data_IF_084050390072
#
_entry.id   IF_084050390072
#
_cell.length_a   1.000
_cell.length_b   1.000
_cell.length_c   1.000
_cell.angle_alpha   90.00
_cell.angle_beta   90.00
_cell.angle_gamma   90.00
#
_symmetry.space_group_name_H-M   'P 1'
#
loop_
_entity.id
_entity.type
_entity.pdbx_description
1 polymer ?
#
# COMPACT_ATOMS: atom_id res chain seq x y z
N UNK A 1 -26.92 9.32 -17.90
CA UNK A 1 -27.28 9.97 -16.76
C UNK A 1 -28.40 8.18 -15.96
N UNK A 2 -27.93 8.09 -14.75
CA UNK A 2 -28.39 6.93 -14.13
C UNK A 2 -30.04 6.95 -14.19
N UNK A 3 -30.37 5.96 -14.25
CA UNK A 3 -32.02 5.93 -14.84
C UNK A 3 -32.57 6.00 -13.49
N UNK A 4 -34.08 7.23 -13.89
CA UNK A 4 -34.66 7.42 -12.36
C UNK A 4 -35.76 7.13 -12.56
N UNK A 5 -36.10 5.74 -12.72
CA UNK A 5 -36.96 4.52 -12.77
C UNK A 5 -36.32 3.22 -11.66
N UNK A 6 -36.99 2.79 -10.81
CA UNK A 6 -36.45 1.65 -10.21
C UNK A 6 -35.77 0.61 -11.01
N UNK A 7 -34.63 0.23 -10.65
CA UNK A 7 -34.18 -1.29 -11.35
C UNK A 7 -34.67 -2.73 -11.22
N UNK A 8 -35.23 -3.45 -12.00
CA UNK A 8 -35.73 -4.59 -11.99
C UNK A 8 -34.30 -5.53 -11.06
N UNK A 9 -32.93 -5.41 -11.61
CA UNK A 9 -32.12 -6.19 -11.11
C UNK A 9 -30.81 -5.07 -10.66
N UNK A 10 -30.07 -5.70 -9.52
CA UNK A 10 -29.03 -5.09 -9.03
C UNK A 10 -27.42 -5.41 -10.45
N UNK A 11 -28.17 -6.05 -11.59
CA UNK A 11 -26.67 -6.10 -12.46
C UNK A 11 -27.01 -5.11 -13.81
N UNK A 12 -28.41 -4.53 -13.78
CA UNK A 12 -28.91 -3.19 -13.99
C UNK A 12 -28.16 -2.25 -13.38
N UNK A 13 -27.36 -2.14 -12.69
CA UNK A 13 -26.26 -0.79 -11.98
C UNK A 13 -25.11 -1.10 -11.78
N UNK A 14 -24.87 -1.59 -12.82
CA UNK A 14 -23.54 -2.02 -13.26
C UNK A 14 -22.98 -1.01 -14.39
N UNK A 15 -22.08 -0.14 -14.32
CA UNK A 15 -21.84 0.47 -15.42
C UNK A 15 -22.31 1.73 -14.62
N UNK A 16 -22.19 3.26 -15.83
CA UNK A 16 -22.08 4.41 -15.87
C UNK A 16 -21.65 4.79 -14.45
N UNK A 17 -20.66 4.47 -13.63
CA UNK A 17 -19.66 4.66 -13.25
C UNK A 17 -19.30 6.36 -12.96
N UNK A 18 -19.37 6.76 -11.59
CA UNK A 18 -18.84 8.39 -11.78
C UNK A 18 -17.97 8.34 -12.88
N UNK A 19 -17.30 9.90 -13.11
CA UNK A 19 -16.22 10.20 -13.83
C UNK A 19 -15.86 11.74 -12.86
N UNK A 20 -14.88 11.44 -12.14
CA UNK A 20 -14.91 12.36 -10.84
C UNK A 20 -13.16 12.99 -11.15
N UNK A 21 -13.25 14.48 -10.87
CA UNK A 21 -12.06 15.26 -10.81
C UNK A 21 -11.21 15.13 -9.88
N UNK A 22 -10.06 14.51 -10.36
CA UNK A 22 -9.17 14.73 -8.92
C UNK A 22 -8.68 16.22 -8.96
N UNK A 23 -8.79 16.51 -7.38
CA UNK A 23 -8.28 18.25 -7.15
C UNK A 23 -8.17 18.52 -5.95
N UNK A 24 -7.22 17.50 -4.94
CA UNK A 24 -6.63 17.45 -4.21
C UNK A 24 -4.78 17.12 -4.69
N UNK A 25 -4.98 15.54 -4.81
CA UNK A 25 -3.72 15.12 -5.49
C UNK A 25 -3.04 15.65 -6.56
N UNK A 26 -3.88 16.17 -7.16
CA UNK A 26 -2.95 17.12 -8.20
C UNK A 26 -3.43 18.51 -7.95
N UNK A 27 -2.46 19.13 -6.85
CA UNK A 27 -2.49 20.29 -6.40
C UNK A 27 -0.96 20.21 -7.26
N UNK A 28 -0.98 21.54 -7.55
CA UNK A 28 0.10 22.02 -8.75
C UNK A 28 0.20 21.50 -10.11
N UNK A 29 -0.80 21.21 -10.96
CA UNK A 29 -1.05 20.09 -12.25
C UNK A 29 -1.71 20.54 -13.00
N UNK A 30 -1.47 21.09 -14.01
CA UNK A 30 -2.38 22.16 -15.04
C UNK A 30 -3.17 21.53 -15.77
N UNK A 31 -2.96 20.27 -16.07
CA UNK A 31 -3.48 19.30 -16.48
C UNK A 31 -4.69 18.52 -15.71
N UNK A 32 -5.77 18.57 -16.51
CA UNK A 32 -6.74 18.39 -15.42
C UNK A 32 -7.15 16.56 -16.05
N UNK A 33 -7.28 16.05 -14.46
CA UNK A 33 -7.03 14.84 -14.43
C UNK A 33 -8.49 14.01 -13.71
N UNK A 34 -9.16 13.25 -14.56
CA UNK A 34 -10.19 12.50 -14.05
C UNK A 34 -10.45 11.25 -13.46
N UNK A 35 -10.84 10.22 -12.32
CA UNK A 35 -11.23 9.27 -12.36
C UNK A 35 -12.42 8.60 -12.77
N UNK A 36 -12.17 7.33 -13.29
CA UNK A 36 -13.17 6.62 -13.23
C UNK A 36 -13.44 5.64 -12.47
N UNK A 37 -14.83 5.59 -12.03
CA UNK A 37 -14.76 5.29 -10.38
C UNK A 37 -15.20 3.94 -10.39
N UNK A 38 -14.96 2.83 -10.76
CA UNK A 38 -15.15 1.78 -10.78
C UNK A 38 -15.47 0.72 -9.40
N UNK A 39 -15.52 1.36 -8.47
CA UNK A 39 -15.10 0.91 -7.39
C UNK A 39 -16.81 0.90 -6.94
N UNK A 40 -17.77 1.61 -7.93
CA UNK A 40 -19.23 2.47 -7.17
C UNK A 40 -19.83 0.92 -8.21
N UNK A 41 -19.53 -0.07 -8.82
CA UNK A 41 -20.06 -1.06 -9.46
C UNK A 41 -20.57 -1.82 -7.61
N UNK A 42 -21.56 -2.93 -8.19
CA UNK A 42 -22.60 -3.10 -6.96
C UNK A 42 -21.51 -4.40 -6.16
N UNK A 43 -20.57 -5.03 -6.67
CA UNK A 43 -19.36 -5.74 -6.55
C UNK A 43 -18.02 -4.96 -6.17
N UNK A 44 -18.25 -3.77 -6.26
CA UNK A 44 -17.18 -2.47 -6.03
C UNK A 44 -15.85 -2.93 -6.76
N UNK A 45 -15.69 -3.57 -8.01
CA UNK A 45 -14.87 -3.52 -8.94
C UNK A 45 -14.89 -3.41 -10.64
N UNK A 46 -14.19 -2.67 -11.51
CA UNK A 46 -14.45 -2.84 -12.35
C UNK A 46 -14.76 -4.51 -13.14
N UNK A 47 -14.47 -5.59 -12.79
CA UNK A 47 -14.67 -6.76 -12.82
C UNK A 47 -15.99 -7.02 -13.03
N UNK A 48 -17.23 -6.77 -12.37
CA UNK A 48 -18.66 -6.74 -12.42
C UNK A 48 -19.22 -6.60 -13.71
N UNK A 49 -18.31 -5.74 -14.96
CA UNK A 49 -18.74 -5.75 -15.75
C UNK A 49 -18.20 -6.54 -16.58
N UNK A 50 -17.58 -7.18 -16.41
CA UNK A 50 -17.00 -9.09 -17.76
C UNK A 50 -18.26 -9.79 -17.06
N UNK A 51 -18.50 -10.30 -15.66
CA UNK A 51 -19.32 -11.17 -14.96
C UNK A 51 -20.23 -12.04 -16.12
N UNK A 52 -21.38 -11.06 -16.21
CA UNK A 52 -22.78 -11.38 -17.27
C UNK A 52 -21.97 -11.40 -18.56
N UNK A 53 -21.22 -10.84 -19.46
CA UNK A 53 -20.75 -10.73 -20.41
C UNK A 53 -19.84 -12.17 -20.75
N UNK A 54 -19.61 -12.62 -20.18
CA UNK A 54 -18.75 -14.16 -19.74
C UNK A 54 -20.32 -15.28 -19.83
N UNK A 55 -20.65 -15.21 -19.03
CA UNK A 55 -21.82 -15.99 -18.38
C UNK A 55 -22.66 -15.92 -20.00
N UNK A 56 -23.39 -14.75 -20.71
CA UNK A 56 -24.34 -14.35 -22.09
C UNK A 56 -23.62 -15.28 -23.14
N UNK A 57 -21.81 -15.08 -23.06
CA UNK A 57 -21.51 -15.62 -24.25
C UNK A 57 -20.86 -17.32 -24.39
N UNK A 58 -21.59 -17.72 -23.26
CA UNK A 58 -21.61 -19.25 -22.59
C UNK A 58 -22.44 -19.81 -22.78
N UNK A 59 -23.63 -19.05 -22.77
CA UNK A 59 -24.99 -19.59 -23.20
C UNK A 59 -25.26 -19.02 -24.39
N UNK A 60 -25.04 -18.24 -25.01
CA UNK A 60 -25.28 -18.19 -26.38
C UNK A 60 -24.62 -19.59 -27.22
N UNK A 61 -23.06 -19.67 -26.93
CA UNK A 61 -22.27 -21.08 -27.59
C UNK A 61 -23.27 -22.21 -27.15
N UNK A 62 -23.59 -22.28 -26.31
CA UNK A 62 -24.42 -23.49 -25.39
C UNK A 62 -23.11 -24.46 -25.04
N UNK A 63 -22.25 -23.51 -24.38
CA UNK A 63 -21.24 -24.29 -23.59
C UNK A 63 -21.49 -24.51 -21.97
N UNK A 64 -23.07 -23.74 -21.56
CA UNK A 64 -23.54 -23.63 -20.45
C UNK A 64 -24.70 -23.72 -20.16
N UNK A 65 -25.28 -24.83 -19.84
CA UNK A 65 -26.61 -24.86 -20.08
C UNK A 65 -27.39 -24.55 -18.53
N UNK A 66 -28.66 -24.05 -18.58
CA UNK A 66 -29.33 -23.64 -16.97
C UNK A 66 -29.04 -24.63 -16.07
N UNK A 67 -28.94 -24.22 -14.85
CA UNK A 67 -28.57 -25.21 -13.61
C UNK A 67 -26.94 -25.18 -13.68
N UNK A 68 -26.17 -24.78 -14.40
CA UNK A 68 -24.53 -25.67 -14.54
C UNK A 68 -23.41 -24.57 -14.02
N UNK A 69 -22.34 -25.10 -14.01
CA UNK A 69 -21.39 -24.72 -13.05
C UNK A 69 -20.50 -23.69 -13.48
N UNK A 70 -20.20 -22.46 -13.07
CA UNK A 70 -19.17 -21.39 -13.98
C UNK A 70 -17.86 -21.58 -12.50
N UNK A 71 -16.33 -22.22 -13.84
CA UNK A 71 -15.39 -22.19 -12.68
C UNK A 71 -14.40 -21.27 -13.04
N UNK A 72 -13.75 -20.47 -12.29
CA UNK A 72 -12.64 -19.51 -12.48
C UNK A 72 -11.65 -19.99 -11.40
N UNK A 73 -10.03 -19.19 -12.60
CA UNK A 73 -8.81 -19.44 -11.54
C UNK A 73 -8.99 -17.70 -11.22
N UNK A 74 -9.09 -17.42 -9.53
CA UNK A 74 -8.89 -16.16 -9.64
C UNK A 74 -8.21 -15.26 -7.98
N UNK A 75 -8.06 -14.08 -8.39
CA UNK A 75 -7.24 -13.53 -6.91
C UNK A 75 -8.45 -12.59 -6.19
N UNK A 76 -10.00 -12.91 -6.71
CA UNK A 76 -11.04 -12.35 -5.73
C UNK A 76 -11.93 -11.37 -6.54
N UNK A 77 -11.87 -10.09 -7.64
CA UNK A 77 -12.59 -9.51 -7.96
C UNK A 77 -13.19 -9.96 -9.41
N UNK A 78 -12.69 -11.00 -10.30
CA UNK A 78 -13.62 -11.59 -11.13
C UNK A 78 -14.64 -12.47 -10.71
N UNK A 79 -14.19 -12.90 -9.49
CA UNK A 79 -15.08 -14.40 -8.93
C UNK A 79 -16.41 -13.16 -7.95
N UNK A 80 -16.08 -12.27 -7.67
CA UNK A 80 -17.37 -11.65 -7.79
C UNK A 80 -18.18 -11.17 -8.48
N UNK A 81 -17.68 -11.08 -10.00
CA UNK A 81 -18.66 -9.97 -11.06
C UNK A 81 -19.25 -11.55 -11.26
N UNK A 82 -18.62 -12.45 -11.38
CA UNK A 82 -19.09 -13.93 -12.06
C UNK A 82 -19.82 -14.32 -10.86
N UNK A 83 -20.00 -14.02 -9.43
CA UNK A 83 -20.81 -14.63 -8.46
C UNK A 83 -22.36 -13.97 -8.35
N UNK A 84 -22.13 -12.31 -8.53
CA UNK A 84 -23.42 -11.40 -8.58
C UNK A 84 -24.25 -11.84 -9.87
N UNK A 85 -23.50 -12.18 -11.02
CA UNK A 85 -24.43 -12.70 -12.54
C UNK A 85 -25.54 -13.78 -12.36
N UNK A 86 -23.95 -14.97 -11.63
CA UNK A 86 -24.56 -15.85 -11.75
C UNK A 86 -25.52 -16.51 -10.36
N UNK A 87 -25.75 -16.08 -9.26
CA UNK A 87 -26.74 -15.81 -8.50
C UNK A 87 -27.75 -15.38 -8.91
N UNK A 88 -27.99 -14.10 -9.87
CA UNK A 88 -29.32 -13.89 -10.59
C UNK A 88 -29.64 -15.02 -12.03
N UNK A 89 -28.83 -15.98 -12.42
CA UNK A 89 -29.09 -16.44 -13.91
C UNK A 89 -29.20 -17.95 -13.03
N UNK A 90 -28.91 -18.57 -11.38
CA UNK A 90 -28.92 -19.67 -11.36
C UNK A 90 -28.07 -20.68 -11.21
N UNK A 91 -26.87 -20.17 -11.62
CA UNK A 91 -25.85 -20.68 -12.02
C UNK A 91 -25.02 -21.09 -10.45
N UNK A 92 -24.15 -22.03 -10.44
CA UNK A 92 -23.35 -22.45 -9.44
C UNK A 92 -21.98 -22.04 -9.49
N UNK A 93 -21.14 -21.65 -8.54
CA UNK A 93 -19.96 -20.92 -9.14
C UNK A 93 -18.64 -22.11 -7.91
N UNK A 94 -17.58 -22.23 -8.78
CA UNK A 94 -16.80 -22.63 -8.03
C UNK A 94 -15.40 -21.93 -8.50
N UNK A 95 -14.16 -21.23 -7.19
CA UNK A 95 -13.51 -20.20 -7.36
C UNK A 95 -11.88 -21.03 -7.11
N UNK A 96 -10.92 -21.17 -7.44
CA UNK A 96 -9.87 -21.42 -7.51
C UNK A 96 -9.16 -20.15 -7.25
N UNK A 97 -8.30 -20.30 -5.31
CA UNK A 97 -7.65 -19.00 -5.34
C UNK A 97 -6.01 -19.25 -4.62
N UNK A 98 -5.19 -18.51 -4.88
CA UNK A 98 -3.71 -19.19 -4.20
C UNK A 98 -3.82 -18.35 -2.74
N UNK A 99 -3.42 -19.29 -1.66
CA UNK A 99 -3.06 -19.32 -0.62
C UNK A 99 -2.89 -17.61 0.00
N UNK A 100 -2.07 -17.08 -0.56
CA UNK A 100 -1.60 -15.62 -0.48
C UNK A 100 -2.31 -14.49 -0.49
N UNK A 101 -3.87 -14.59 -0.81
CA UNK A 101 -4.87 -13.93 -0.81
C UNK A 101 -5.65 -13.32 0.40
N UNK A 102 -6.27 -12.30 0.42
CA UNK A 102 -6.96 -11.87 2.12
C UNK A 102 -7.91 -12.64 2.14
N UNK A 103 -7.80 -13.03 3.45
CA UNK A 103 -9.21 -13.50 4.11
C UNK A 103 -10.67 -12.88 3.92
N UNK A 104 -10.28 -11.72 3.75
CA UNK A 104 -11.80 -10.70 2.90
C UNK A 104 -12.28 -11.26 2.03
N UNK A 105 -11.44 -11.87 0.30
CA UNK A 105 -11.65 -11.87 -0.35
C UNK A 105 -12.44 -13.03 -0.39
N UNK A 106 -11.89 -14.15 0.16
CA UNK A 106 -12.55 -15.51 0.39
C UNK A 106 -13.79 -15.27 0.83
N UNK A 107 -13.64 -14.80 2.48
CA UNK A 107 -14.81 -14.79 2.67
C UNK A 107 -16.36 -13.77 1.94
N UNK A 108 -15.62 -12.72 1.02
CA UNK A 108 -16.61 -12.47 0.21
C UNK A 108 -17.68 -12.96 -0.51
N UNK A 109 -16.22 -13.70 -1.22
CA UNK A 109 -16.77 -14.84 -2.49
C UNK A 109 -17.77 -16.40 -2.17
N UNK A 110 -17.53 -16.35 -0.49
CA UNK A 110 -18.28 -17.43 0.10
C UNK A 110 -19.74 -16.53 0.48
N UNK A 111 -19.91 -15.35 0.99
CA UNK A 111 -21.27 -14.83 1.24
C UNK A 111 -21.82 -14.63 -0.46
N UNK A 112 -21.11 -14.55 -1.53
CA UNK A 112 -21.85 -14.79 -2.57
C UNK A 112 -22.48 -16.19 -2.59
N UNK A 113 -22.14 -17.35 -2.38
CA UNK A 113 -22.59 -18.58 -2.57
C UNK A 113 -21.80 -19.30 -3.32
N UNK A 114 -20.18 -18.68 -3.46
CA UNK A 114 -19.47 -19.29 -4.53
C UNK A 114 -18.64 -20.75 -3.44
N UNK A 115 -18.46 -22.02 -3.98
CA UNK A 115 -17.35 -22.56 -3.46
C UNK A 115 -15.94 -21.59 -3.99
N UNK A 116 -15.06 -21.69 -2.37
CA UNK A 116 -13.81 -21.58 -2.88
C UNK A 116 -12.83 -22.68 -2.33
N UNK A 117 -11.78 -22.83 -3.21
CA UNK A 117 -10.67 -24.16 -2.76
C UNK A 117 -9.31 -23.01 -3.11
N UNK A 118 -8.83 -23.23 -1.61
CA UNK A 118 -7.96 -22.65 -1.52
C UNK A 118 -6.67 -23.91 -2.40
N UNK A 119 -5.21 -22.82 -3.04
CA UNK A 119 -4.65 -23.65 -3.55
C UNK A 119 -2.80 -23.32 -3.35
N UNK A 120 -2.05 -23.58 -2.94
CA UNK A 120 -0.73 -23.28 -2.39
C UNK A 120 -0.15 -22.56 -3.86
N UNK A 121 0.21 -21.40 -3.01
CA UNK A 121 1.12 -19.62 -3.69
C UNK A 121 2.62 -20.38 -4.99
N UNK A 122 3.08 -20.95 -3.59
CA UNK A 122 4.76 -21.73 -4.09
C UNK A 122 4.88 -22.95 -5.16
N UNK A 123 4.03 -23.20 -5.72
CA UNK A 123 3.98 -24.35 -6.65
C UNK A 123 4.47 -23.51 -8.65
N UNK A 124 5.05 -23.91 -9.73
CA UNK A 124 5.04 -23.64 -10.73
C UNK A 124 3.66 -23.42 -11.65
N UNK A 125 3.60 -22.35 -12.89
CA UNK A 125 2.34 -22.26 -13.47
C UNK A 125 1.53 -23.16 -14.08
N UNK A 126 2.77 -24.44 -14.25
CA UNK A 126 1.70 -25.51 -15.11
C UNK A 126 1.87 -26.49 -14.11
N UNK A 127 2.02 -26.26 -12.84
CA UNK A 127 1.62 -27.53 -11.50
C UNK A 127 0.06 -27.96 -11.87
N UNK A 128 -0.09 -29.12 -11.41
CA UNK A 128 -1.83 -29.47 -11.03
C UNK A 128 -2.33 -28.84 -9.99
N UNK A 129 -1.43 -28.59 -9.00
CA UNK A 129 -2.01 -27.62 -7.38
C UNK A 129 -2.04 -26.21 -8.10
N UNK A 130 -1.49 -25.41 -9.05
CA UNK A 130 -1.70 -23.71 -9.16
C UNK A 130 -3.10 -23.45 -9.72
N UNK A 131 -3.64 -22.72 -9.20
CA UNK A 131 -4.89 -22.19 -9.00
C UNK A 131 -5.58 -22.37 -10.41
N UNK A 132 -5.17 -21.88 -11.53
CA UNK A 132 -5.50 -21.61 -13.20
C UNK A 132 -5.22 -23.34 -13.27
N UNK A 133 -4.62 -23.59 -13.37
CA UNK A 133 -4.43 -25.56 -13.79
C UNK A 133 -5.94 -26.48 -12.78
N UNK A 134 -5.90 -26.00 -11.82
CA UNK A 134 -7.11 -26.74 -10.80
C UNK A 134 -8.46 -26.39 -11.39
N UNK A 135 -8.66 -24.63 -11.61
CA UNK A 135 -9.66 -24.39 -12.30
C UNK A 135 -9.97 -25.05 -13.57
N UNK A 136 -9.12 -25.10 -14.42
CA UNK A 136 -9.53 -25.94 -15.92
C UNK A 136 -9.47 -27.08 -15.59
N UNK A 137 -9.02 -28.52 -14.59
CA UNK A 137 -9.14 -29.50 -13.88
C UNK A 137 -10.53 -29.48 -13.81
N UNK A 138 -11.35 -28.59 -12.61
CA UNK A 138 -12.25 -28.59 -12.05
C UNK A 138 -13.76 -28.61 -13.27
N UNK A 139 -13.55 -27.54 -14.17
CA UNK A 139 -14.36 -27.31 -15.21
C UNK A 139 -14.66 -28.41 -16.16
N UNK A 140 -13.07 -29.31 -16.28
CA UNK A 140 -13.21 -30.35 -17.50
C UNK A 140 -14.17 -31.95 -16.47
N UNK A 141 -13.79 -32.16 -15.32
CA UNK A 141 -14.66 -32.82 -14.41
C UNK A 141 -15.87 -32.87 -13.52
N UNK A 142 -16.20 -31.48 -14.13
CA UNK A 142 -17.21 -31.02 -13.54
C UNK A 142 -18.77 -31.05 -14.65
N UNK A 143 -19.72 -32.13 -14.76
CA UNK A 143 -20.77 -32.01 -15.78
C UNK A 143 -21.66 -30.56 -15.89
N UNK A 144 -21.54 -30.11 -17.40
CA UNK A 144 -22.12 -29.37 -17.22
C UNK A 144 -21.65 -27.96 -16.60
N UNK A 145 -20.24 -27.78 -16.85
CA UNK A 145 -19.65 -26.48 -15.99
C UNK A 145 -18.75 -26.11 -17.81
N UNK A 146 -18.50 -24.64 -17.11
CA UNK A 146 -17.67 -23.61 -17.85
C UNK A 146 -16.65 -22.79 -16.92
N UNK A 147 -15.37 -23.11 -17.75
CA UNK A 147 -13.71 -21.97 -17.30
C UNK A 147 -14.48 -20.90 -18.05
N UNK A 148 -14.38 -19.83 -17.09
CA UNK A 148 -14.47 -18.64 -17.37
C UNK A 148 -13.54 -17.85 -17.83
N UNK A 149 -11.67 -18.24 -17.85
CA UNK A 149 -10.63 -18.19 -18.15
C UNK A 149 -11.02 -16.54 -19.00
N UNK A 150 -10.99 -15.71 -17.85
CA UNK A 150 -11.10 -14.38 -17.98
C UNK A 150 -9.69 -13.93 -18.88
N UNK A 151 -8.45 -14.65 -18.77
CA UNK A 151 -7.55 -14.21 -19.43
C UNK A 151 -7.52 -14.13 -21.07
N UNK A 152 -8.28 -15.26 -21.37
CA UNK A 152 -8.14 -15.82 -22.74
C UNK A 152 -9.62 -14.87 -23.55
N UNK A 153 -10.77 -15.08 -22.66
CA UNK A 153 -11.49 -15.13 -23.17
C UNK A 153 -12.27 -13.54 -23.66
N UNK A 154 -12.80 -13.62 -25.03
CA UNK A 154 -12.80 -12.50 -25.67
C UNK A 154 -13.87 -11.44 -25.33
N UNK A 155 -15.18 -12.26 -24.38
CA UNK A 155 -16.20 -10.89 -23.99
C UNK A 155 -15.72 -10.81 -23.08
N UNK A 156 -14.49 -10.79 -22.19
CA UNK A 156 -13.78 -10.02 -21.69
C UNK A 156 -13.68 -8.58 -21.90
N UNK A 157 -12.73 -8.16 -22.95
CA UNK A 157 -12.68 -6.57 -23.69
C UNK A 157 -13.75 -6.03 -24.43
N UNK A 158 -14.66 -7.24 -25.01
CA UNK A 158 -15.72 -7.28 -25.13
C UNK A 158 -16.81 -5.82 -24.86
N UNK A 159 -16.72 -6.86 -23.09
CA UNK A 159 -17.69 -6.00 -22.25
C UNK A 159 -17.14 -4.67 -22.42
N UNK A 160 -15.71 -4.38 -22.12
CA UNK A 160 -15.27 -3.13 -22.33
C UNK A 160 -15.24 -2.04 -23.22
N UNK A 161 -15.58 -2.95 -24.11
CA UNK A 161 -16.04 -1.86 -25.70
C UNK A 161 -17.30 -1.83 -25.65
N UNK A 162 -18.00 -2.19 -25.42
CA UNK A 162 -19.61 -2.27 -25.36
C UNK A 162 -20.18 -1.05 -24.11
N UNK A 163 -19.64 -1.24 -22.63
CA UNK A 163 -19.79 -0.31 -21.78
C UNK A 163 -18.76 0.69 -21.61
N UNK A 164 -17.77 0.38 -20.92
CA UNK A 164 -16.62 1.63 -20.31
C UNK A 164 -16.31 2.55 -21.46
N UNK A 165 -15.81 2.48 -22.84
CA UNK A 165 -15.61 2.99 -23.60
C UNK A 165 -16.67 3.72 -24.32
N UNK A 166 -17.97 3.79 -24.32
CA UNK A 166 -18.84 4.66 -24.06
C UNK A 166 -19.19 5.50 -23.54
N UNK A 167 -19.57 4.30 -22.23
CA UNK A 167 -19.67 5.38 -20.76
C UNK A 167 -18.43 6.95 -20.62
N UNK A 168 -16.71 6.55 -20.81
CA UNK A 168 -15.71 7.28 -21.29
C UNK A 168 -15.98 8.17 -22.00
N UNK A 169 -16.54 8.01 -22.90
CA UNK A 169 -16.43 8.76 -24.81
C UNK A 169 -17.75 9.73 -24.22
N UNK A 170 -19.13 8.97 -23.45
CA UNK A 170 -20.24 10.34 -23.37
C UNK A 170 -19.69 11.28 -22.53
N UNK A 171 -19.20 10.44 -21.20
CA UNK A 171 -19.12 11.60 -19.84
C UNK A 171 -17.62 12.58 -19.77
N UNK A 172 -16.73 12.41 -21.00
CA UNK A 172 -15.96 13.49 -20.78
C UNK A 172 -16.58 14.51 -22.50
N UNK A 173 -17.71 13.96 -23.40
CA UNK A 173 -18.06 14.78 -24.42
C UNK A 173 -17.25 14.32 -25.88
N UNK A 174 -16.67 13.65 -25.40
CA UNK A 174 -15.05 13.11 -26.50
C UNK A 174 -14.14 13.66 -26.38
N UNK A 175 -13.69 14.64 -25.37
CA UNK A 175 -12.22 15.45 -25.00
C UNK A 175 -11.65 14.88 -24.08
N UNK A 176 -11.67 13.45 -24.55
CA UNK A 176 -10.53 12.89 -23.73
C UNK A 176 -9.00 12.76 -24.52
N UNK A 177 -8.05 13.15 -23.88
CA UNK A 177 -6.88 12.94 -24.49
C UNK A 177 -6.01 12.04 -24.23
N UNK A 178 -5.88 11.89 -22.72
CA UNK A 178 -4.94 10.34 -22.52
C UNK A 178 -5.52 9.36 -21.69
N UNK A 179 -5.86 8.38 -21.94
CA UNK A 179 -6.47 7.21 -20.74
C UNK A 179 -5.30 6.54 -20.14
N UNK A 180 -4.84 6.57 -19.21
CA UNK A 180 -4.18 5.89 -17.97
C UNK A 180 -4.81 4.47 -17.61
N UNK A 181 -4.79 3.64 -17.86
CA UNK A 181 -5.05 2.40 -17.00
C UNK A 181 -3.87 1.25 -17.00
N UNK A 182 -3.97 0.27 -16.43
CA UNK A 182 -3.25 -1.16 -16.03
C UNK A 182 -3.65 -2.34 -16.82
N UNK A 183 -3.09 -3.46 -16.85
CA UNK A 183 -3.42 -5.28 -17.38
C UNK A 183 -3.25 -5.37 -16.08
N UNK A 184 -3.97 -6.01 -16.19
CA UNK A 184 -4.02 -7.58 -15.21
C UNK A 184 -4.73 -8.53 -16.79
N UNK A 185 -5.72 -8.47 -17.02
CA UNK A 185 -5.92 -9.09 -17.92
C UNK A 185 -5.96 -8.82 -19.40
N UNK A 186 -5.57 -7.22 -19.20
CA UNK A 186 -5.66 -6.69 -20.36
C UNK A 186 -7.07 -6.52 -21.29
N UNK A 187 -8.24 -6.57 -20.32
CA UNK A 187 -9.45 -6.52 -21.13
C UNK A 187 -9.96 -5.05 -21.32
N UNK A 188 -9.53 -4.53 -20.26
CA UNK A 188 -10.17 -2.88 -19.80
C UNK A 188 -9.24 -1.89 -20.58
N UNK A 189 -8.27 -2.06 -21.12
CA UNK A 189 -7.20 -1.03 -21.51
C UNK A 189 -7.42 -1.44 -23.25
N UNK A 190 -7.48 -2.86 -23.49
CA UNK A 190 -7.61 -3.25 -24.93
C UNK A 190 -9.70 -2.74 -25.27
N UNK A 191 -10.43 -2.85 -24.48
CA UNK A 191 -11.89 -2.60 -24.73
C UNK A 191 -12.15 -1.47 -24.80
N UNK A 192 -11.55 -0.60 -24.26
CA UNK A 192 -11.62 0.82 -24.13
C UNK A 192 -10.75 1.41 -25.15
N UNK A 193 -9.76 1.23 -25.20
CA UNK A 193 -8.94 1.63 -26.42
C UNK A 193 -9.17 0.93 -27.86
N UNK A 194 -9.59 -0.13 -28.26
CA UNK A 194 -10.43 -0.31 -28.95
C UNK A 194 -11.46 0.56 -29.75
N UNK A 195 -12.44 1.14 -28.60
CA UNK A 195 -13.36 1.99 -28.67
C UNK A 195 -12.82 3.44 -28.76
N UNK A 196 -12.15 4.17 -27.67
CA UNK A 196 -12.01 5.70 -28.20
C UNK A 196 -10.70 5.70 -29.41
N UNK A 197 -9.95 4.75 -30.20
CA UNK A 197 -9.24 4.99 -30.57
C UNK A 197 -9.80 4.86 -32.53
N UNK A 198 -11.03 3.98 -32.42
CA UNK A 198 -12.07 4.33 -33.54
C UNK A 198 -12.41 5.67 -33.57
N UNK A 199 -12.82 6.27 -32.28
CA UNK A 199 -13.74 7.69 -32.66
C UNK A 199 -12.40 8.88 -32.59
N UNK A 200 -11.61 8.85 -31.95
CA UNK A 200 -10.38 9.70 -32.45
C UNK A 200 -8.99 9.18 -31.81
N UNK A 201 -8.13 8.92 -32.92
CA UNK A 201 -7.10 8.18 -32.90
C UNK A 201 -6.04 8.46 -32.49
N UNK A 202 -6.29 9.70 -32.07
CA UNK A 202 -5.17 10.62 -31.35
C UNK A 202 -5.17 10.65 -30.11
N UNK A 203 -5.97 9.73 -29.78
CA UNK A 203 -6.23 9.99 -27.86
C UNK A 203 -5.51 8.90 -27.66
N UNK A 204 -4.16 9.13 -26.44
CA UNK A 204 -2.85 8.35 -25.62
C UNK A 204 -3.57 7.40 -25.06
N UNK A 205 -3.37 6.08 -24.95
CA UNK A 205 -3.29 4.71 -24.25
C UNK A 205 -2.26 4.43 -23.55
N UNK A 206 -2.02 4.70 -22.00
CA UNK A 206 -1.28 4.98 -21.61
C UNK A 206 -1.70 3.61 -20.27
N UNK A 207 -0.48 2.69 -20.16
CA UNK A 207 -0.33 1.56 -19.49
C UNK A 207 0.76 1.38 -17.91
N UNK A 208 0.27 1.43 -17.13
CA UNK A 208 0.83 1.66 -15.69
C UNK A 208 1.45 -0.34 -15.75
N UNK A 209 1.98 -0.42 -15.01
CA UNK A 209 2.69 -1.59 -14.79
C UNK A 209 3.57 -2.29 -13.41
N UNK A 210 3.45 -3.17 -12.66
CA UNK A 210 4.05 -3.01 -11.38
C UNK A 210 5.25 -3.41 -11.73
N UNK A 211 6.87 -2.68 -10.73
CA UNK A 211 7.86 -3.19 -10.96
C UNK A 211 8.39 -4.85 -10.71
N UNK A 212 8.28 -5.68 -11.26
CA UNK A 212 8.29 -7.45 -11.63
C UNK A 212 7.20 -7.36 -12.64
N UNK A 213 6.49 -6.96 -13.10
CA UNK A 213 5.64 -7.74 -14.00
C UNK A 213 6.96 -7.47 -15.48
N UNK A 214 5.95 -8.42 -16.42
CA UNK A 214 6.64 -8.43 -18.11
C UNK A 214 6.54 -8.03 -18.95
N UNK A 215 5.45 -7.16 -18.55
CA UNK A 215 4.32 -6.32 -19.59
C UNK A 215 5.09 -5.11 -20.19
N UNK A 216 5.84 -4.61 -19.45
CA UNK A 216 6.23 -3.14 -20.10
C UNK A 216 7.66 -3.59 -20.60
N UNK A 217 8.30 -4.63 -20.23
CA UNK A 217 9.48 -5.06 -20.31
C UNK A 217 9.17 -5.52 -22.33
N UNK A 218 8.00 -6.64 -22.23
CA UNK A 218 7.53 -7.07 -23.28
C UNK A 218 7.13 -5.91 -24.56
N UNK A 219 6.13 -5.64 -23.72
CA UNK A 219 6.05 -4.24 -24.96
C UNK A 219 6.81 -3.00 -25.28
N UNK A 220 8.31 -2.72 -24.52
CA UNK A 220 9.25 -1.85 -24.81
C UNK A 220 9.77 -2.71 -26.30
N UNK A 221 10.64 -4.09 -25.55
CA UNK A 221 11.03 -4.86 -27.10
C UNK A 221 10.19 -5.60 -27.71
N UNK A 222 9.04 -5.28 -28.05
CA UNK A 222 8.22 -5.91 -29.22
C UNK A 222 8.26 -7.49 -29.08
N UNK A 223 8.55 -7.82 -27.95
CA UNK A 223 8.53 -9.45 -27.55
C UNK A 223 9.90 -10.17 -27.60
N UNK A 224 11.00 -8.98 -28.01
CA UNK A 224 12.08 -9.61 -28.72
C UNK A 224 12.99 -9.96 -27.37
N UNK A 225 12.74 -9.68 -25.81
CA UNK A 225 13.39 -9.79 -24.12
C UNK A 225 11.89 -9.69 -23.81
N UNK A 226 11.57 -11.39 -23.15
CA UNK A 226 10.86 -11.41 -21.78
C UNK A 226 11.40 -11.89 -20.65
N UNK A 227 11.57 -10.76 -19.53
CA UNK A 227 12.26 -10.72 -18.22
C UNK A 227 11.70 -11.81 -17.34
N UNK A 228 12.05 -12.74 -16.71
CA UNK A 228 11.73 -13.40 -15.72
C UNK A 228 10.74 -12.57 -14.33
N UNK A 229 9.37 -13.04 -14.49
CA UNK A 229 8.48 -12.19 -13.40
C UNK A 229 9.16 -11.72 -12.23
N UNK A 230 9.41 -11.36 -11.20
CA UNK A 230 9.71 -10.90 -10.04
C UNK A 230 8.21 -10.62 -9.35
N UNK A 231 8.19 -11.28 -7.91
CA UNK A 231 7.32 -10.93 -6.89
C UNK A 231 6.66 -9.65 -6.60
N UNK A 232 5.63 -8.86 -6.74
CA UNK A 232 5.30 -7.61 -6.56
C UNK A 232 4.30 -7.91 -5.29
N UNK A 233 3.46 -6.59 -4.66
CA UNK A 233 2.63 -6.85 -3.91
C UNK A 233 1.37 -6.07 -3.97
N UNK A 234 1.10 -5.36 -5.44
CA UNK A 234 -0.01 -4.62 -5.93
C UNK A 234 -0.49 -6.02 -6.45
N UNK A 235 -1.76 -6.00 -6.49
CA UNK A 235 -2.52 -7.10 -6.65
C UNK A 235 -3.68 -6.60 -7.98
N UNK A 236 -4.03 -7.67 -8.91
CA UNK A 236 -5.26 -7.35 -9.64
C UNK A 236 -4.40 -7.25 -11.16
N UNK A 237 -3.39 -6.64 -11.01
CA UNK A 237 -2.36 -5.64 -12.30
C UNK A 237 -1.07 -6.67 -12.35
N UNK A 238 -0.57 -6.07 -13.45
CA UNK A 238 1.10 -7.29 -13.63
C UNK A 238 0.87 -8.69 -14.32
N UNK A 239 1.52 -8.96 -14.65
CA UNK A 239 2.17 -10.15 -15.07
C UNK A 239 3.05 -11.09 -15.46
N UNK A 240 2.89 -12.43 -15.19
CA UNK A 240 4.83 -13.65 -15.69
C UNK A 240 4.30 -13.97 -17.09
N UNK A 241 2.86 -13.82 -17.56
CA UNK A 241 2.58 -14.15 -19.13
C UNK A 241 1.84 -13.52 -19.95
N UNK A 242 2.41 -13.06 -21.00
CA UNK A 242 1.03 -12.26 -21.97
C UNK A 242 -0.36 -12.41 -22.08
N UNK A 243 -1.09 -12.01 -21.43
CA UNK A 243 -2.81 -12.48 -21.26
C UNK A 243 -3.09 -12.13 -22.98
N UNK A 244 -4.02 -13.08 -23.27
CA UNK A 244 -4.37 -13.43 -24.74
C UNK A 244 -5.35 -12.57 -25.13
N UNK A 245 -6.12 -11.39 -23.76
CA UNK A 245 -7.18 -10.63 -23.81
C UNK A 245 -6.45 -9.03 -24.14
N UNK A 246 -4.79 -8.75 -23.94
CA UNK A 246 -4.45 -7.74 -23.97
C UNK A 246 -3.88 -7.72 -25.07
N UNK A 247 -4.12 -6.63 -26.23
CA UNK A 247 -4.03 -5.78 -27.34
C UNK A 247 -2.97 -4.86 -27.13
N UNK A 248 -1.68 -5.01 -27.18
CA UNK A 248 -0.73 -4.50 -26.82
C UNK A 248 -0.14 -2.85 -28.04
N UNK A 249 -0.72 -3.48 -29.57
CA UNK A 249 -0.80 -2.61 -30.39
C UNK A 249 -1.38 -1.34 -30.07
N UNK A 250 -2.20 -1.41 -29.45
CA UNK A 250 -3.30 -0.25 -28.56
C UNK A 250 -2.28 0.76 -27.62
N UNK A 251 -1.16 0.33 -27.33
CA UNK A 251 -0.60 1.46 -25.98
C UNK A 251 0.91 2.00 -26.86
N UNK A 252 0.39 2.86 -26.34
CA UNK A 252 1.20 4.38 -26.53
C UNK A 252 2.48 4.36 -25.96
N UNK A 253 2.40 4.34 -24.55
CA UNK A 253 3.04 3.91 -23.48
C UNK A 253 3.40 3.34 -22.79
N UNK A 254 4.36 2.59 -21.81
CA UNK A 254 4.15 1.73 -20.46
C UNK A 254 5.22 2.44 -19.76
N UNK A 255 4.40 2.94 -18.51
CA UNK A 255 5.32 2.83 -17.14
C UNK A 255 5.39 2.14 -16.08
N UNK A 256 6.41 1.71 -15.97
CA UNK A 256 6.43 1.50 -14.38
C UNK A 256 6.65 1.64 -13.10
N UNK A 257 5.57 1.48 -11.98
CA UNK A 257 5.58 1.27 -10.54
C UNK A 257 6.08 1.10 -9.65
N UNK A 258 6.54 1.17 -8.52
CA UNK A 258 6.70 0.69 -7.75
C UNK A 258 5.61 0.58 -6.70
N UNK A 259 5.84 -0.48 -5.75
CA UNK A 259 4.90 -0.97 -4.58
C UNK A 259 4.38 -0.18 -3.77
N UNK A 260 5.54 0.65 -3.39
CA UNK A 260 5.62 1.95 -2.47
C UNK A 260 4.52 2.83 -2.77
N UNK A 261 5.46 3.57 -4.11
CA UNK A 261 4.58 4.84 -5.15
C UNK A 261 3.04 4.74 -5.34
N UNK A 262 2.79 3.27 -5.86
CA UNK A 262 1.72 2.12 -5.67
C UNK A 262 0.63 2.71 -4.45
N UNK A 263 1.21 2.16 -3.56
CA UNK A 263 0.07 2.54 -2.02
C UNK A 263 -0.10 3.33 -1.19
N UNK A 264 1.45 4.61 -1.56
CA UNK A 264 1.50 5.73 -1.24
C UNK A 264 0.33 6.40 -1.75
N UNK A 265 0.42 5.82 -3.08
CA UNK A 265 -0.83 6.91 -3.91
C UNK A 265 -2.20 6.21 -3.92
N UNK A 266 -2.46 5.50 -3.39
CA UNK A 266 -4.12 4.61 -2.75
C UNK A 266 -4.37 5.06 -1.56
N UNK A 267 -3.33 5.44 -0.76
CA UNK A 267 -3.38 6.11 0.87
C UNK A 267 -3.86 7.97 0.72
N UNK A 268 -3.28 8.35 -0.41
CA UNK A 268 -3.56 10.13 -0.75
C UNK A 268 -5.07 9.69 -1.64
N UNK A 269 -5.22 8.99 -2.49
CA UNK A 269 -6.37 9.27 -2.98
C UNK A 269 -7.73 8.84 -1.84
N UNK A 270 -7.36 8.04 -0.68
CA UNK A 270 -8.30 7.69 0.11
C UNK A 270 -8.61 9.16 1.22
N UNK A 271 -7.36 9.51 1.72
CA UNK A 271 -7.06 10.74 2.62
C UNK A 271 -7.52 12.32 2.15
N UNK A 272 -6.76 12.10 0.67
CA UNK A 272 -6.70 13.40 0.54
C UNK A 272 -8.26 13.77 -0.64
N UNK A 273 -8.70 12.85 -1.11
CA UNK A 273 -9.93 13.00 -2.29
C UNK A 273 -11.04 12.33 -1.98
N UNK A 274 -11.04 11.19 -0.69
CA UNK A 274 -12.38 10.68 -0.06
C UNK A 274 -12.26 9.46 -0.93
N UNK A 275 -11.56 8.68 -1.80
CA UNK A 275 -11.82 7.88 -2.43
C UNK A 275 -11.16 6.79 -2.16
N UNK A 276 -11.52 5.67 -1.64
CA UNK A 276 -11.24 4.51 -1.32
C UNK A 276 -10.95 3.60 -1.81
N UNK A 277 -9.49 3.43 -1.94
CA UNK A 277 -9.10 2.24 -3.57
C UNK A 277 -8.35 1.39 -3.00
N UNK A 278 -8.28 0.39 -3.82
CA UNK A 278 -7.31 -0.39 -3.83
C UNK A 278 -6.03 -0.03 -4.45
N UNK A 279 -4.73 -1.08 -4.33
CA UNK A 279 -3.47 -0.69 -4.67
C UNK A 279 -3.01 -0.35 -6.29
N UNK A 280 -3.93 -1.20 -6.91
CA UNK A 280 -3.58 -1.03 -8.56
C UNK A 280 -4.35 0.17 -8.69
N UNK A 281 -5.71 0.60 -8.54
CA UNK A 281 -5.97 2.25 -8.48
C UNK A 281 -5.03 3.33 -7.99
N UNK A 282 -4.33 3.09 -6.95
CA UNK A 282 -3.12 3.83 -6.56
C UNK A 282 -1.65 4.02 -7.55
N UNK A 283 -1.72 3.22 -7.96
CA UNK A 283 -0.56 2.35 -9.56
C UNK A 283 -0.94 3.43 -10.70
N UNK A 284 -2.23 3.32 -11.08
CA UNK A 284 -2.49 4.15 -12.61
C UNK A 284 -2.54 5.26 -12.25
N UNK A 285 -3.21 6.12 -10.77
CA UNK A 285 -2.99 7.21 -10.27
C UNK A 285 -2.29 7.95 -10.73
N UNK A 286 -0.75 7.11 -10.08
CA UNK A 286 0.67 7.64 -10.05
C UNK A 286 1.10 7.61 -11.25
N UNK A 287 0.94 7.02 -12.03
CA UNK A 287 1.11 7.63 -13.72
C UNK A 287 0.47 8.16 -14.30
N UNK A 288 -0.96 8.35 -13.81
CA UNK A 288 -1.94 9.52 -14.57
C UNK A 288 -1.43 11.01 -14.06
N UNK A 289 -0.47 11.36 -12.64
CA UNK A 289 -0.01 12.27 -12.45
C UNK A 289 1.37 12.81 -12.86
N UNK A 290 1.92 11.83 -13.45
CA UNK A 290 3.23 11.50 -14.12
C UNK A 290 2.91 12.51 -15.30
N UNK A 291 2.23 11.82 -15.92
CA UNK A 291 2.00 11.94 -17.55
C UNK A 291 1.47 13.55 -17.81
N UNK A 292 0.18 13.85 -16.51
CA UNK A 292 -0.46 14.77 -16.64
C UNK A 292 0.41 16.42 -16.16
N UNK A 293 1.40 16.12 -15.41
CA UNK A 293 2.48 17.25 -15.35
C UNK A 293 3.36 17.35 -16.72
N UNK A 294 3.81 15.95 -17.40
CA UNK A 294 4.42 16.60 -18.42
C UNK A 294 3.69 17.01 -19.69
N UNK A 295 2.74 16.94 -19.93
CA UNK A 295 1.36 17.66 -20.69
C UNK A 295 1.95 19.07 -20.11
N UNK A 296 1.44 19.40 -19.12
CA UNK A 296 1.40 20.51 -18.53
C UNK A 296 0.46 21.11 -19.52
N UNK A 297 -0.67 21.14 -19.91
CA UNK A 297 -1.90 21.89 -20.85
C UNK A 297 -3.32 21.75 -20.08
N UNK A 298 -3.78 22.94 -20.12
CA UNK A 298 -5.22 23.12 -19.19
C UNK A 298 -5.97 22.12 -20.09
N UNK A 299 -5.96 22.32 -21.44
CA UNK A 299 -7.06 21.80 -22.57
C UNK A 299 -7.55 20.36 -23.00
N UNK A 300 -5.47 19.50 -22.36
CA UNK A 300 -5.90 18.22 -22.12
C UNK A 300 -6.84 17.85 -21.31
N UNK A 301 -7.04 16.36 -21.66
CA UNK A 301 -7.94 15.38 -20.36
C UNK A 301 -7.64 14.14 -20.14
N UNK A 302 -6.92 13.89 -18.87
CA UNK A 302 -6.13 12.96 -18.57
C UNK A 302 -7.31 12.18 -17.44
N UNK A 303 -7.66 11.01 -18.33
CA UNK A 303 -8.60 10.06 -17.49
C UNK A 303 -8.28 8.88 -16.87
N UNK A 304 -7.72 8.33 -15.16
CA UNK A 304 -7.20 7.54 -14.80
C UNK A 304 -8.64 6.35 -14.36
N UNK A 305 -7.98 5.21 -13.57
CA UNK A 305 -8.95 4.03 -13.08
C UNK A 305 -9.11 3.80 -12.43
N UNK A 306 -10.22 3.66 -11.48
CA UNK A 306 -10.10 3.31 -10.10
C UNK A 306 -10.78 2.35 -10.19
N UNK A 307 -9.94 1.07 -9.75
CA UNK A 307 -10.68 -0.80 -10.26
C UNK A 307 -11.21 -1.26 -9.37
N UNK A 308 -11.46 -0.67 -8.05
CA UNK A 308 -11.68 -1.53 -6.69
C UNK A 308 -11.62 -1.00 -5.81
N UNK A 309 -12.33 -1.13 -4.44
CA UNK A 309 -12.23 -0.85 -3.51
C UNK A 309 -11.76 -1.26 -2.47
N UNK A 310 -10.74 0.21 -1.31
CA UNK A 310 -10.44 -0.55 -0.51
C UNK A 310 -10.28 -1.88 0.83
N UNK A 311 -11.58 -1.82 0.74
CA UNK A 311 -12.11 -2.49 1.88
C UNK A 311 -11.42 -4.06 1.79
N UNK A 312 -11.16 -4.72 0.50
CA UNK A 312 -10.63 -5.55 0.67
C UNK A 312 -8.93 -5.77 1.03
N UNK A 313 -8.17 -4.62 1.42
CA UNK A 313 -6.88 -4.35 1.43
C UNK A 313 -7.05 -3.98 2.60
N UNK A 314 -7.61 -3.93 3.70
CA UNK A 314 -7.31 -3.31 5.57
C UNK A 314 -6.27 -4.03 6.12
N UNK A 315 -6.37 -5.15 5.55
CA UNK A 315 -5.22 -6.05 6.65
C UNK A 315 -4.30 -6.03 5.92
N UNK A 316 -3.88 -5.14 4.89
CA UNK A 316 -2.78 -4.84 3.58
C UNK A 316 -2.30 -3.03 3.97
N UNK A 317 -2.55 -2.83 2.60
CA UNK A 317 -2.13 -1.77 2.26
C UNK A 317 -2.60 -0.59 2.82
N UNK A 318 -3.79 -0.71 3.79
CA UNK A 318 -3.94 0.65 4.68
C UNK A 318 -3.26 -0.17 6.83
N UNK A 319 -3.47 -1.28 6.82
CA UNK A 319 -2.30 -1.76 8.17
C UNK A 319 -0.81 -1.29 7.84
N UNK A 320 -0.63 -0.45 8.84
CA UNK A 320 0.44 0.23 8.61
C UNK A 320 1.77 -0.79 9.63
N UNK A 321 1.00 -1.23 10.29
CA UNK A 321 1.98 -2.58 10.78
C UNK A 321 2.52 -3.46 9.52
N UNK A 322 1.67 -3.71 8.92
CA UNK A 322 1.80 -4.70 7.49
C UNK A 322 2.76 -3.84 6.62
N UNK A 323 2.85 -2.64 6.39
CA UNK A 323 3.16 -2.25 5.33
C UNK A 323 4.61 -1.35 6.23
N UNK A 324 4.96 -1.51 7.55
CA UNK A 324 6.48 -1.47 7.80
C UNK A 324 7.20 -2.79 7.85
N UNK A 325 5.88 -4.09 7.91
CA UNK A 325 6.84 -5.57 7.36
C UNK A 325 7.35 -5.44 6.23
N UNK A 326 6.71 -4.80 5.42
CA UNK A 326 6.85 -5.29 3.87
C UNK A 326 7.80 -3.35 3.56
N UNK A 327 8.15 -2.98 4.57
CA UNK A 327 9.19 -1.84 3.87
C UNK A 327 8.55 -0.63 2.78
N UNK A 328 7.12 -0.44 3.22
CA UNK A 328 6.53 0.36 2.32
C UNK A 328 6.12 1.48 2.84
N UNK A 329 6.28 1.83 4.26
CA UNK A 329 5.78 2.83 4.61
C UNK A 329 7.18 3.80 4.79
N UNK A 330 7.49 4.68 4.24
CA UNK A 330 8.51 5.50 5.09
C UNK A 330 8.25 5.76 6.48
N UNK A 331 9.74 5.06 6.85
CA UNK A 331 9.38 5.28 8.75
C UNK A 331 9.63 6.80 8.59
N UNK A 332 8.76 7.94 9.39
CA UNK A 332 8.72 8.99 9.33
C UNK A 332 10.19 9.09 10.20
N UNK A 333 10.81 10.45 9.34
CA UNK A 333 12.42 10.20 10.16
C UNK A 333 12.34 10.31 11.44
N UNK A 334 12.24 9.30 11.86
CA UNK A 334 12.91 8.66 13.41
C UNK A 334 14.00 8.64 13.71
N UNK A 335 14.37 10.30 14.30
CA UNK A 335 15.94 9.93 14.88
C UNK A 335 16.08 9.51 15.90
N UNK A 336 17.30 9.08 15.73
CA UNK A 336 18.41 8.20 16.13
C UNK A 336 18.48 8.81 17.52
N UNK A 337 18.97 8.17 18.56
CA UNK A 337 19.50 8.48 19.47
C UNK A 337 21.06 9.36 19.56
N UNK A 338 21.54 8.15 18.66
CA UNK A 338 22.88 9.02 17.83
C UNK A 338 22.62 10.55 17.53
N UNK A 339 21.96 10.27 16.20
CA UNK A 339 21.47 11.93 15.65
C UNK A 339 20.89 12.79 17.05
N UNK A 340 20.46 12.68 17.63
CA UNK A 340 19.72 13.60 18.56
C UNK A 340 20.86 13.98 19.56
N UNK A 341 21.78 13.12 19.96
CA UNK A 341 22.76 13.47 20.68
C UNK A 341 23.94 14.55 20.03
N UNK A 342 24.16 14.26 18.68
CA UNK A 342 24.70 14.71 17.68
C UNK A 342 24.23 16.46 17.31
N UNK A 343 23.01 16.90 17.52
CA UNK A 343 22.51 17.98 17.41
C UNK A 343 22.46 18.77 18.82
N UNK A 344 22.56 17.80 20.16
CA UNK A 344 22.63 18.55 21.29
C UNK A 344 24.15 19.56 21.29
N UNK A 345 24.87 19.48 20.64
CA UNK A 345 26.06 20.60 21.03
C UNK A 345 26.01 21.80 20.52
N UNK A 346 25.33 22.09 21.60
CA UNK A 346 25.31 23.48 22.04
C UNK A 346 26.36 23.65 22.52
N UNK A 347 27.39 22.99 23.00
CA UNK A 347 28.72 23.30 23.69
C UNK A 347 29.03 22.25 25.05
N UNK A 348 28.17 21.55 25.41
CA UNK A 348 28.62 20.78 26.63
C UNK A 348 28.70 19.23 26.25
N UNK A 349 29.95 19.03 26.90
CA UNK A 349 30.01 17.57 26.17
C UNK A 349 28.83 16.14 26.08
N UNK A 350 29.00 15.56 25.45
CA UNK A 350 27.73 14.99 25.24
C UNK A 350 27.19 13.88 26.26
N UNK A 351 28.88 13.63 26.99
CA UNK A 351 28.56 12.76 28.71
C UNK A 351 29.29 13.59 29.67
N UNK A 352 28.87 14.09 30.61
CA UNK A 352 29.26 14.73 32.28
C UNK A 352 28.97 13.55 32.92
N UNK A 353 30.48 13.38 33.96
CA UNK A 353 30.15 11.90 34.78
C UNK A 353 31.00 12.20 36.34
N UNK A 354 30.40 11.25 36.85
CA UNK A 354 31.17 11.93 38.44
C UNK A 354 31.83 10.73 38.57
N UNK A 355 33.20 9.70 39.16
CA UNK A 355 33.80 8.52 39.56
C UNK A 355 33.10 8.80 40.78
N UNK A 356 32.58 7.61 41.54
CA UNK A 356 32.08 6.45 42.60
C UNK A 356 32.97 7.33 44.01
N UNK A 357 34.28 7.91 43.70
CA UNK A 357 35.25 8.52 44.52
C UNK A 357 35.02 10.14 45.19
N UNK A 358 34.23 10.38 44.07
CA UNK A 358 33.94 12.12 43.87
C UNK A 358 33.53 12.43 44.84
N UNK A 359 33.20 13.51 45.63
CA UNK A 359 32.62 14.29 46.43
C UNK A 359 30.91 14.76 46.33
N UNK A 360 29.65 14.65 47.05
CA UNK A 360 29.03 15.46 46.51
C UNK A 360 29.17 16.87 46.33
N UNK A 361 29.90 17.77 46.44
CA UNK A 361 30.43 19.01 46.88
C UNK A 361 30.68 19.08 45.19
N UNK A 362 31.56 17.79 44.45
CA UNK A 362 31.80 17.99 43.35
C UNK A 362 30.91 17.90 42.16
N UNK A 363 29.80 16.53 42.37
CA UNK A 363 29.01 16.70 41.82
C UNK A 363 27.93 17.26 41.20
N UNK A 364 27.44 18.55 42.73
CA UNK A 364 26.92 19.66 42.55
C UNK A 364 27.47 20.88 41.55
N UNK A 365 28.55 20.88 42.02
CA UNK A 365 29.75 21.87 40.82
C UNK A 365 29.89 21.44 39.36
N UNK A 366 29.62 20.44 39.22
CA UNK A 366 29.72 19.94 37.73
C UNK A 366 28.14 20.20 36.99
N UNK A 367 26.93 19.92 38.08
CA UNK A 367 25.73 20.29 37.14
C UNK A 367 25.48 21.37 37.81
N UNK A 368 26.03 22.17 38.22
CA UNK A 368 25.82 23.73 37.99
C UNK A 368 26.57 24.65 36.53
N UNK A 369 27.84 24.19 36.65
CA UNK A 369 28.70 24.44 35.76
C UNK A 369 28.50 23.87 34.42
N UNK A 370 27.42 22.99 34.38
CA UNK A 370 27.00 22.45 32.83
C UNK A 370 25.54 22.43 32.73
N UNK A 371 24.90 23.10 34.13
CA UNK A 371 23.63 23.31 33.63
C UNK A 371 22.45 22.53 33.03
N UNK A 372 23.35 20.69 34.16
CA UNK A 372 22.25 19.41 34.16
C UNK A 372 21.94 19.29 35.56
N UNK A 373 20.90 18.59 35.57
CA UNK A 373 20.24 18.46 37.27
C UNK A 373 20.68 16.81 37.33
N UNK A 374 21.50 16.11 36.53
CA UNK A 374 21.87 14.59 36.87
C UNK A 374 23.12 14.14 35.87
N UNK A 375 23.84 13.26 37.04
CA UNK A 375 24.98 12.82 36.50
C UNK A 375 24.97 11.52 36.58
N UNK A 376 25.77 10.33 35.42
CA UNK A 376 25.81 9.02 36.21
C UNK A 376 27.33 9.05 36.29
N UNK A 377 27.49 8.06 37.65
CA UNK A 377 28.24 7.56 38.23
C UNK A 377 29.08 6.49 37.77
N UNK A 378 30.32 6.91 37.32
CA UNK A 378 31.21 6.17 36.46
C UNK A 378 32.03 5.32 36.79
N UNK A 379 33.03 4.11 36.28
CA UNK A 379 34.00 3.52 36.85
C UNK A 379 34.70 2.62 35.38
N UNK A 380 35.49 3.76 34.70
CA UNK A 380 35.92 3.25 33.88
C UNK A 380 35.08 3.49 32.45
N UNK A 381 34.26 2.69 31.66
CA UNK A 381 33.54 2.48 30.53
C UNK A 381 31.94 2.42 31.16
N UNK A 382 31.87 1.84 32.47
CA UNK A 382 30.73 1.24 33.33
C UNK A 382 30.03 2.18 33.80
N UNK A 383 28.61 2.64 33.95
CA UNK A 383 28.00 2.98 34.95
C UNK A 383 27.46 2.54 35.98
N UNK A 384 28.06 2.88 37.35
CA UNK A 384 27.65 2.00 38.56
C UNK A 384 26.52 2.39 39.46
N UNK A 385 26.73 3.66 39.11
CA UNK A 385 25.33 4.51 39.70
C UNK A 385 25.16 5.73 39.01
N UNK A 386 24.11 6.70 39.74
CA UNK A 386 23.17 8.19 39.18
C UNK A 386 23.20 8.75 40.26
N UNK A 387 23.29 9.67 40.32
CA UNK A 387 22.59 10.96 41.44
C UNK A 387 22.12 12.48 40.94
N UNK A 388 21.26 12.83 41.17
CA UNK A 388 20.65 13.49 40.67
C UNK A 388 20.85 15.08 41.76
N UNK A 389 20.58 16.55 40.91
CA UNK A 389 20.63 17.68 41.71
C UNK A 389 19.76 17.75 42.84
N UNK A 390 18.25 17.48 42.56
CA UNK A 390 17.45 17.30 43.66
C UNK A 390 17.74 15.96 45.03
N UNK A 391 18.14 15.27 44.65
CA UNK A 391 18.44 14.20 45.39
C UNK A 391 19.93 14.59 46.88
N UNK A 392 20.75 15.12 46.09
CA UNK A 392 21.88 15.80 46.41
C UNK A 392 21.88 16.82 47.31
N UNK A 393 21.21 17.89 46.63
CA UNK A 393 20.75 19.27 47.46
C UNK A 393 19.38 19.19 48.51
N UNK A 394 18.99 17.90 48.65
CA UNK A 394 17.92 17.24 49.96
C UNK A 394 18.34 17.01 50.95
N UNK A 395 19.64 16.05 50.48
CA UNK A 395 20.67 15.74 51.41
C UNK A 395 21.84 16.97 51.96
N UNK A 396 22.33 17.77 51.19
CA UNK A 396 22.94 18.35 51.87
C UNK A 396 22.25 19.59 52.84
N UNK A 397 21.28 19.90 52.99
CA UNK A 397 20.19 20.79 53.71
C UNK A 397 19.87 19.70 54.83
N UNK A 398 20.03 18.93 54.51
CA UNK A 398 19.38 18.34 56.13
C UNK A 398 20.61 17.69 57.16
N UNK A 399 21.93 17.54 56.27
CA UNK A 399 23.23 17.10 56.77
C UNK A 399 24.56 18.31 56.15
N UNK A 400 24.76 19.20 56.28
CA UNK A 400 26.23 20.07 55.42
C UNK A 400 27.57 19.57 55.53
N UNK A 401 27.62 17.97 56.27
CA UNK A 401 28.91 17.37 56.20
C UNK A 401 28.53 16.38 55.37
N UNK A 402 27.89 16.19 54.72
CA UNK A 402 27.33 15.33 53.44
C UNK A 402 27.81 15.54 52.37
N UNK A 403 27.94 17.02 52.22
CA UNK A 403 28.84 17.55 51.08
C UNK A 403 29.95 17.25 51.51
N UNK A 404 30.95 16.77 51.54
CA UNK A 404 32.18 15.91 51.02
C UNK A 404 32.38 14.02 51.47
N UNK A 405 31.09 13.96 51.66
CA UNK A 405 30.39 12.97 51.80
C UNK A 405 30.78 12.28 50.09
N UNK A 406 31.46 10.70 49.99
CA UNK A 406 31.65 9.76 48.37
C UNK A 406 30.11 9.81 47.55
N UNK A 407 30.40 10.36 46.64
CA UNK A 407 28.77 10.09 45.48
C UNK A 407 28.59 8.44 45.86
N UNK A 408 29.83 7.61 46.06
CA UNK A 408 29.26 5.85 45.99
C UNK A 408 28.11 5.81 47.80
N UNK A 409 28.51 6.51 48.34
CA UNK A 409 27.41 6.48 49.94
C UNK A 409 26.18 6.83 49.46
N UNK A 410 25.78 7.45 48.63
CA UNK A 410 24.78 8.31 48.72
C UNK A 410 24.11 8.33 46.62
N UNK A 411 24.85 7.38 46.18
CA UNK A 411 24.37 7.26 44.41
C UNK A 411 22.65 6.17 44.16
N UNK A 412 22.13 6.63 43.51
CA UNK A 412 21.17 5.42 43.47
C UNK A 412 21.30 4.85 42.07
N UNK A 413 20.47 3.65 41.77
CA UNK A 413 21.01 2.57 40.59
C UNK A 413 21.35 3.52 39.73
N UNK A 414 22.05 2.40 38.46
CA UNK A 414 22.42 3.73 37.61
C UNK A 414 21.43 3.60 36.24
N UNK A 415 21.18 4.88 35.28
CA UNK A 415 20.72 5.09 34.32
C UNK A 415 20.59 3.47 33.37
N UNK A 416 19.32 3.13 32.35
CA UNK A 416 18.83 2.45 32.05
C UNK A 416 20.23 2.74 30.70
N UNK A 417 20.85 1.51 29.80
CA UNK A 417 21.72 1.70 28.92
C UNK A 417 20.72 1.40 27.86
N UNK A 418 21.09 2.10 26.72
CA UNK A 418 19.88 2.12 25.51
C UNK A 418 21.11 2.17 24.45
N UNK A 419 20.66 1.11 23.06
CA UNK A 419 21.64 0.98 21.86
C UNK A 419 21.35 2.68 20.89
N UNK A 420 22.49 3.28 20.28
CA UNK A 420 22.10 4.97 20.26
C UNK A 420 21.62 4.65 18.21
N UNK A 421 21.53 3.30 17.95
CA UNK A 421 20.16 3.18 16.93
C UNK A 421 19.22 3.23 17.38
N UNK A 422 18.33 2.98 18.43
CA UNK A 422 16.91 3.14 18.61
C UNK A 422 16.76 4.50 18.78
N UNK A 423 15.31 4.42 18.52
CA UNK A 423 14.39 5.57 18.03
C UNK A 423 13.98 6.36 19.18
N UNK A 424 13.54 8.05 19.49
CA UNK A 424 13.66 8.96 20.06
C UNK A 424 12.35 8.27 20.87
N UNK A 425 11.36 7.78 20.06
CA UNK A 425 10.01 7.25 20.45
C UNK A 425 9.93 6.29 21.14
N UNK A 426 11.07 5.17 20.99
CA UNK A 426 10.98 3.97 21.43
C UNK A 426 11.89 3.77 22.78
N UNK A 427 12.16 5.07 23.03
CA UNK A 427 13.25 5.31 24.41
C UNK A 427 12.54 6.45 25.34
N UNK A 428 11.20 7.10 24.42
CA UNK A 428 10.99 7.77 25.76
C UNK A 428 10.07 7.05 26.29
N UNK A 429 9.50 5.93 26.69
CA UNK A 429 8.67 4.89 27.49
C UNK A 429 9.49 4.87 28.74
N UNK A 430 10.53 4.27 28.22
CA UNK A 430 11.60 4.26 29.44
C UNK A 430 11.84 5.26 30.57
N UNK A 431 12.32 6.97 29.62
CA UNK A 431 11.53 7.91 30.83
C UNK A 431 10.79 8.70 31.74
N UNK A 432 11.15 7.95 32.68
CA UNK A 432 9.76 8.63 33.86
C UNK A 432 10.29 9.94 35.03
N UNK A 433 9.47 9.65 35.78
CA UNK A 433 10.32 10.35 36.76
C UNK A 433 11.48 9.68 37.81
N UNK A 434 11.03 8.27 38.13
CA UNK A 434 12.12 7.53 38.78
C UNK A 434 13.34 7.37 37.59
N UNK A 435 12.89 7.51 36.28
CA UNK A 435 14.09 7.25 35.21
C UNK A 435 14.31 8.21 34.86
N UNK A 436 14.85 9.38 34.98
CA UNK A 436 15.10 11.08 34.34
C UNK A 436 15.69 11.15 33.06
N UNK A 437 16.74 9.75 33.13
CA UNK A 437 17.78 9.94 32.16
C UNK A 437 17.75 8.67 31.08
N UNK A 438 18.77 8.43 30.18
CA UNK A 438 18.95 7.25 29.40
C UNK A 438 20.66 7.52 29.18
N UNK A 439 21.30 6.49 29.28
CA UNK A 439 22.81 6.63 28.66
C UNK A 439 22.52 5.94 27.42
N UNK A 440 23.35 6.59 26.27
CA UNK A 440 23.63 5.88 25.40
C UNK A 440 24.54 5.06 24.89
N UNK A 441 24.66 4.00 24.51
CA UNK A 441 25.99 3.14 23.76
C UNK A 441 25.98 3.35 21.95
N UNK A 442 27.65 3.35 22.12
CA UNK A 442 27.37 3.71 20.72
C UNK A 442 29.22 2.91 20.52
N UNK A 443 29.44 1.79 19.73
CA UNK A 443 30.51 1.09 19.21
C UNK A 443 31.08 0.45 20.39
N UNK A 444 30.37 -0.14 21.31
CA UNK A 444 30.77 -0.83 22.77
C UNK A 444 30.62 -0.05 24.33
N UNK A 445 30.45 1.84 23.68
CA UNK A 445 31.18 2.50 24.61
C UNK A 445 30.08 3.38 25.08
N UNK A 446 30.00 4.04 26.21
CA UNK A 446 28.57 4.89 26.77
C UNK A 446 28.83 6.48 26.18
N UNK A 447 28.49 6.51 25.25
CA UNK A 447 28.66 7.66 24.31
C UNK A 447 27.79 9.27 24.70
N UNK A 448 26.70 8.96 25.29
CA UNK A 448 26.16 10.46 25.54
C UNK A 448 24.94 9.94 26.87
N UNK A 449 24.42 11.09 27.14
CA UNK A 449 22.94 11.01 27.70
C UNK A 449 21.75 11.52 27.40
N UNK A 450 20.77 10.95 27.29
CA UNK A 450 19.35 11.57 27.22
C UNK A 450 18.61 11.44 27.86
N UNK A 451 17.85 13.03 28.07
CA UNK A 451 16.80 13.46 29.65
C UNK A 451 15.50 13.44 28.82
N UNK A 452 14.79 13.80 29.89
CA UNK A 452 13.14 13.48 29.18
C UNK A 452 12.98 15.32 28.60
N UNK A 453 13.98 16.51 28.93
CA UNK A 453 14.44 17.46 28.50
C UNK A 453 14.68 17.45 27.01
N UNK A 454 15.57 16.30 26.84
CA UNK A 454 16.31 16.51 25.26
C UNK A 454 14.88 15.52 24.09
N UNK A 455 14.22 14.99 25.09
CA UNK A 455 12.76 14.41 24.04
C UNK A 455 11.64 15.53 23.83
N UNK A 456 11.61 16.47 25.09
CA UNK A 456 10.97 17.41 24.88
C UNK A 456 10.91 18.63 23.81
N UNK A 457 12.20 18.75 23.70
CA UNK A 457 13.06 20.13 23.01
C UNK A 457 13.13 19.26 22.01
N UNK A 458 13.25 18.36 21.32
CA UNK A 458 12.96 17.69 19.93
C UNK A 458 11.81 17.41 19.52
N UNK A 459 10.52 17.21 20.27
CA UNK A 459 9.38 17.21 20.06
C UNK A 459 8.70 18.47 19.66
N UNK A 460 9.02 19.84 20.76
CA UNK A 460 8.89 20.90 20.36
C UNK A 460 9.42 22.15 18.83
N UNK A 461 10.70 21.10 18.27
CA UNK A 461 11.23 22.17 17.57
C UNK A 461 11.06 21.14 15.97
N UNK A 462 9.67 20.23 15.84
CA UNK A 462 9.21 19.51 14.95
C UNK A 462 8.21 20.39 14.81
#
# INVERSE_FOLDING_TARGET
MRNREPYESVIETIGWTPLIRLTRVTRGIRTPVYAKAEIYNPGGSVKDRIGGPIIDAAERDGSLKPGGTIVEGTSGNTGIGLAIAAALKGYRCIFTMPDKMSQEKVRLLKAFGAEVIITPTAVPPDHPDNYVMMAKRIAQETPNAVLANQFYNPANPQAHYESTGPELWEQTGGRITHFVAAAGTGGTITGVGRYLKERNPDVKMIAGDPVGSILAEHWRTNGTSVPEGVPYKVEGIGQDKLPGTLDLDLVDDYRTVSDREAFAMARRLTREEGLFVGGSSGLITHVALEVAREIDDPEAMVVTFLCDTGERYLSKLYNDEWMRENQLLDEPDRVRLGQLLGVKSGGAPALVSVGPGSTVRQALRLMDLHDISQLPVMEGDNCVGSVTEGALSALSLADTKRLDAAVSDVMEAPFPIVHGGQTVEGVAKLLSKSNPAVLVRGEGKITGIVTRSDVLNYLMSR
#
